data_IF_770109117734
#
_entry.id   IF_770109117734
#
_cell.length_a   1.000
_cell.length_b   1.000
_cell.length_c   1.000
_cell.angle_alpha   90.00
_cell.angle_beta   90.00
_cell.angle_gamma   90.00
#
_symmetry.space_group_name_H-M   'P 1'
#
loop_
_entity.id
_entity.type
_entity.pdbx_description
1 polymer ?
#
# COMPACT_ATOMS: atom_id res chain seq x y z
N UNK A 1 -21.88 -17.98 10.08
CA UNK A 1 -20.69 -18.12 9.56
C UNK A 1 -19.29 -17.75 8.42
N UNK A 2 -20.33 -16.81 7.29
CA UNK A 2 -19.82 -16.15 6.80
C UNK A 2 -19.26 -15.40 6.88
N UNK A 3 -19.31 -14.44 7.78
CA UNK A 3 -18.12 -13.62 8.96
C UNK A 3 -16.89 -14.20 9.17
N UNK A 4 -17.50 -15.40 9.52
CA UNK A 4 -15.73 -15.71 10.22
C UNK A 4 -14.71 -16.77 8.72
N UNK A 5 -15.70 -16.97 7.89
CA UNK A 5 -15.07 -17.35 6.78
C UNK A 5 -14.42 -16.36 5.77
N UNK A 6 -14.48 -15.34 5.85
CA UNK A 6 -14.36 -13.92 5.29
C UNK A 6 -13.05 -13.10 6.14
N UNK A 7 -13.40 -13.24 7.49
CA UNK A 7 -12.40 -12.56 8.32
C UNK A 7 -11.00 -13.95 8.24
N UNK A 8 -11.20 -14.63 8.25
CA UNK A 8 -10.10 -16.53 7.72
C UNK A 8 -9.59 -16.03 6.73
N UNK A 9 -10.32 -15.84 5.50
CA UNK A 9 -9.44 -15.87 4.24
C UNK A 9 -9.13 -14.89 3.94
N UNK A 10 -10.07 -13.30 4.14
CA UNK A 10 -9.68 -11.91 3.34
C UNK A 10 -8.50 -11.56 5.05
N UNK A 11 -8.11 -12.30 6.26
CA UNK A 11 -7.36 -11.47 6.98
C UNK A 11 -6.02 -12.25 7.22
N UNK A 12 -6.78 -13.61 8.50
CA UNK A 12 -5.49 -14.61 8.53
C UNK A 12 -4.78 -15.32 7.64
N UNK A 13 -5.56 -15.24 6.49
CA UNK A 13 -4.77 -16.33 5.55
C UNK A 13 -3.57 -15.76 5.00
N UNK A 14 -3.39 -14.35 4.45
CA UNK A 14 -2.36 -13.30 3.98
C UNK A 14 -1.69 -13.20 4.75
N UNK A 15 -2.03 -12.77 6.27
CA UNK A 15 -1.11 -12.67 7.34
C UNK A 15 -0.13 -14.18 7.26
N UNK A 16 -0.83 -15.55 7.28
CA UNK A 16 0.12 -16.45 7.67
C UNK A 16 1.39 -16.83 6.18
N UNK A 17 0.35 -16.19 5.19
CA UNK A 17 1.72 -16.54 3.85
C UNK A 17 2.57 -15.46 3.72
N UNK A 18 1.89 -14.13 3.82
CA UNK A 18 2.84 -13.41 3.83
C UNK A 18 3.66 -13.30 4.98
N UNK A 19 3.69 -13.52 6.09
CA UNK A 19 4.11 -13.43 7.02
C UNK A 19 5.41 -15.15 7.42
N UNK A 20 4.86 -15.65 6.52
CA UNK A 20 5.59 -17.24 6.57
C UNK A 20 6.64 -17.03 5.57
N UNK A 21 6.44 -16.29 4.47
CA UNK A 21 7.30 -16.23 3.22
C UNK A 21 8.27 -14.95 3.75
N UNK A 22 8.27 -13.84 4.95
CA UNK A 22 8.97 -13.02 5.20
C UNK A 22 9.80 -13.71 6.15
N UNK A 23 8.95 -14.52 7.22
CA UNK A 23 10.27 -15.18 8.01
C UNK A 23 11.09 -16.18 7.44
N UNK A 24 10.79 -16.56 6.09
CA UNK A 24 11.70 -17.04 5.36
C UNK A 24 12.86 -16.60 4.58
N UNK A 25 11.92 -15.49 4.21
CA UNK A 25 13.09 -14.36 3.52
C UNK A 25 14.30 -14.01 4.47
N UNK A 26 13.80 -13.73 5.36
CA UNK A 26 14.75 -13.29 6.50
C UNK A 26 15.57 -15.00 7.13
N UNK A 27 15.62 -16.10 7.31
CA UNK A 27 16.25 -17.35 7.57
C UNK A 27 16.99 -17.14 6.36
N UNK A 28 16.57 -16.96 4.69
CA UNK A 28 17.62 -17.30 4.03
C UNK A 28 19.03 -16.28 3.90
N UNK A 29 18.63 -15.21 4.09
CA UNK A 29 19.17 -13.84 4.06
C UNK A 29 20.49 -14.21 5.30
N UNK A 30 20.34 -14.73 6.28
CA UNK A 30 20.89 -15.10 7.72
C UNK A 30 22.55 -15.70 7.14
N UNK A 31 22.33 -16.83 5.92
CA UNK A 31 23.37 -17.07 5.54
C UNK A 31 24.27 -16.65 4.72
N UNK A 32 25.48 -16.92 4.74
CA UNK A 32 27.33 -16.33 4.31
C UNK A 32 27.32 -15.82 3.10
N UNK A 33 26.19 -15.31 2.26
CA UNK A 33 26.61 -14.58 1.02
C UNK A 33 26.82 -12.96 0.98
N UNK A 34 27.58 -12.54 -0.06
CA UNK A 34 27.54 -11.38 -0.08
C UNK A 34 26.88 -10.47 -0.33
N UNK A 35 27.11 -9.55 0.78
CA UNK A 35 25.99 -7.91 1.21
C UNK A 35 25.06 -7.60 -0.26
N UNK A 36 25.70 -7.53 -1.15
CA UNK A 36 24.68 -6.62 -2.70
C UNK A 36 23.78 -8.23 -2.63
N UNK A 37 24.19 -9.44 -3.09
CA UNK A 37 23.43 -10.76 -2.60
C UNK A 37 22.15 -10.52 -2.21
N UNK A 38 22.61 -10.68 -0.72
CA UNK A 38 22.03 -10.62 -0.24
C UNK A 38 20.35 -9.39 0.06
N UNK A 39 20.85 -8.17 -0.26
CA UNK A 39 20.13 -6.88 -0.60
C UNK A 39 19.00 -6.93 -1.73
N UNK A 40 19.47 -7.95 -2.75
CA UNK A 40 18.62 -8.08 -4.19
C UNK A 40 18.00 -9.56 -3.74
N UNK A 41 18.26 -10.70 -2.94
CA UNK A 41 17.40 -11.70 -2.91
C UNK A 41 16.48 -10.78 -1.70
N UNK A 42 16.55 -10.35 -0.47
CA UNK A 42 15.71 -10.05 0.44
C UNK A 42 14.89 -8.90 0.17
N UNK A 43 15.52 -8.59 -1.13
CA UNK A 43 14.44 -7.43 -1.98
C UNK A 43 13.27 -8.24 -2.75
N UNK A 44 13.71 -8.77 -3.59
CA UNK A 44 12.81 -9.52 -3.92
C UNK A 44 11.75 -10.72 -3.23
N UNK A 45 12.32 -11.64 -2.26
CA UNK A 45 11.47 -12.11 -1.61
C UNK A 45 10.45 -11.57 -0.67
N UNK A 46 10.64 -10.18 -0.28
CA UNK A 46 9.76 -9.11 0.46
C UNK A 46 8.32 -8.97 -0.66
N UNK A 47 9.31 -8.48 -1.68
CA UNK A 47 8.14 -8.43 -2.58
C UNK A 47 7.19 -9.46 -3.23
N UNK A 48 7.85 -10.88 -2.83
CA UNK A 48 6.94 -11.91 -2.99
C UNK A 48 5.93 -12.20 -1.85
N UNK A 49 6.39 -12.25 -0.95
CA UNK A 49 5.67 -12.59 0.19
C UNK A 49 4.39 -11.25 0.23
N UNK A 50 4.85 -10.22 0.10
CA UNK A 50 3.51 -9.23 0.04
C UNK A 50 2.55 -9.49 -1.80
N UNK A 51 3.20 -10.16 -2.73
CA UNK A 51 2.26 -9.81 -3.96
C UNK A 51 1.66 -11.73 -3.70
N UNK A 52 2.21 -12.89 -2.90
CA UNK A 52 1.66 -13.60 -2.69
C UNK A 52 0.67 -13.86 -1.73
N UNK A 53 0.99 -12.62 -0.71
CA UNK A 53 -0.15 -13.07 0.52
C UNK A 53 -1.36 -12.21 0.19
N UNK A 54 -1.06 -10.82 -1.11
CA UNK A 54 -2.26 -10.23 -1.39
C UNK A 54 -2.86 -10.83 -2.24
N UNK A 55 -2.51 -11.78 -3.32
CA UNK A 55 -3.03 -12.77 -3.73
C UNK A 55 -3.98 -13.65 -3.82
N UNK A 56 -3.42 -14.34 -2.69
CA UNK A 56 -3.93 -15.46 -1.79
C UNK A 56 -5.20 -14.93 -0.91
N UNK A 57 -4.89 -13.68 -0.49
CA UNK A 57 -6.16 -12.87 0.13
C UNK A 57 -7.30 -12.38 -0.59
N UNK A 58 -6.87 -12.22 -2.01
CA UNK A 58 -7.80 -11.84 -3.19
C UNK A 58 -8.77 -12.60 -3.60
N UNK A 59 -8.33 -14.12 -3.63
CA UNK A 59 -8.58 -15.66 -4.09
C UNK A 59 -9.47 -16.21 -3.19
N UNK A 60 -8.95 -15.45 -1.84
CA UNK A 60 -10.10 -16.30 -0.97
C UNK A 60 -10.85 -15.31 -0.30
N UNK A 61 -11.23 -13.82 -0.87
CA UNK A 61 -12.39 -12.93 -0.59
C UNK A 61 -13.24 -12.97 -2.54
N UNK A 62 -12.41 -12.84 -3.56
CA UNK A 62 -13.15 -12.55 -4.70
C UNK A 62 -13.21 -13.95 -5.85
N UNK A 63 -12.21 -15.63 -5.31
CA UNK A 63 -11.88 -16.19 -6.22
C UNK A 63 -10.83 -15.94 -7.29
N UNK A 64 -11.10 -16.62 -8.10
CA UNK A 64 -10.02 -16.13 -9.31
C UNK A 64 -10.34 -15.46 -10.24
N UNK A 65 -9.73 -14.85 -10.41
CA UNK A 65 -10.01 -12.98 -11.21
C UNK A 65 -10.32 -13.09 -13.00
N UNK A 66 -10.99 -12.99 -13.46
CA UNK A 66 -11.72 -13.45 -14.98
C UNK A 66 -10.74 -12.61 -15.78
N UNK A 67 -10.39 -13.30 -16.74
CA UNK A 67 -9.23 -12.10 -17.91
C UNK A 67 -10.34 -12.63 -19.09
N UNK A 68 -10.61 -11.38 -19.84
CA UNK A 68 -9.85 -9.78 -19.13
C UNK A 68 -10.37 -9.62 -18.19
N UNK A 69 -10.16 -9.07 -17.65
CA UNK A 69 -10.53 -7.92 -15.88
C UNK A 69 -11.95 -6.55 -16.51
N UNK A 70 -13.00 -7.52 -15.77
CA UNK A 70 -13.68 -6.42 -16.08
C UNK A 70 -14.78 -5.50 -15.40
N UNK A 71 -13.73 -5.29 -13.77
CA UNK A 71 -14.14 -4.64 -12.94
C UNK A 71 -12.76 -4.17 -12.73
N UNK A 72 -12.33 -2.86 -11.87
CA UNK A 72 -11.46 -1.85 -11.05
C UNK A 72 -10.79 -2.81 -10.18
N UNK A 73 -11.80 -3.37 -9.47
CA UNK A 73 -11.27 -4.51 -8.23
C UNK A 73 -10.47 -5.67 -8.96
N UNK A 74 -10.93 -6.20 -10.18
CA UNK A 74 -10.32 -7.15 -10.54
C UNK A 74 -9.04 -6.87 -10.95
N UNK A 75 -8.38 -5.79 -11.38
CA UNK A 75 -7.40 -5.15 -11.79
C UNK A 75 -5.85 -5.45 -10.43
N UNK A 76 -6.80 -5.28 -9.17
CA UNK A 76 -5.65 -5.77 -7.82
C UNK A 76 -4.82 -6.83 -7.85
N UNK A 77 -5.82 -7.90 -8.05
CA UNK A 77 -4.50 -9.10 -8.12
C UNK A 77 -3.68 -8.91 -9.61
N UNK A 78 -4.17 -8.23 -10.28
CA UNK A 78 -3.13 -8.25 -11.47
C UNK A 78 -1.88 -7.52 -11.37
N UNK A 79 -2.25 -6.03 -10.47
CA UNK A 79 -1.33 -5.04 -9.43
C UNK A 79 0.00 -5.54 -9.08
N UNK A 80 -0.92 -7.06 -8.24
CA UNK A 80 -0.19 -7.01 -7.13
C UNK A 80 1.08 -8.07 -8.00
N UNK A 81 0.31 -9.14 -9.33
CA UNK A 81 1.76 -9.64 -10.39
C UNK A 81 2.51 -8.49 -10.72
N UNK A 82 2.34 -7.71 -11.11
CA UNK A 82 3.26 -6.59 -12.06
C UNK A 82 3.73 -6.02 -11.37
N UNK A 83 3.19 -5.29 -9.90
CA UNK A 83 4.58 -4.81 -9.02
C UNK A 83 5.32 -6.26 -8.62
N UNK A 84 4.91 -7.43 -8.28
CA UNK A 84 6.30 -8.31 -8.14
C UNK A 84 7.03 -8.83 -9.30
N UNK A 85 6.53 -8.72 -10.59
CA UNK A 85 7.45 -9.07 -11.90
C UNK A 85 8.26 -7.01 -11.91
N UNK A 86 7.97 -6.21 -11.42
CA UNK A 86 8.32 -4.75 -11.42
C UNK A 86 9.98 -5.10 -10.01
N UNK A 87 9.24 -5.75 -9.35
CA UNK A 87 10.06 -5.49 -8.02
C UNK A 87 11.16 -6.24 -8.37
N UNK A 88 11.43 -7.38 -9.20
CA UNK A 88 12.53 -8.29 -9.70
C UNK A 88 13.65 -7.00 -10.40
N UNK A 89 12.84 -6.73 -11.39
CA UNK A 89 14.11 -5.98 -12.24
C UNK A 89 14.34 -4.68 -12.02
N UNK A 90 14.15 -4.29 -10.50
CA UNK A 90 14.27 -2.45 -9.75
C UNK A 90 15.89 -2.38 -9.49
N UNK A 91 16.43 -3.58 -9.19
CA UNK A 91 18.02 -3.37 -9.06
C UNK A 91 18.08 -3.45 -10.32
N UNK A 92 18.44 -3.36 -11.56
CA UNK A 92 19.15 -3.66 -12.49
C UNK A 92 19.61 -2.69 -13.56
N UNK A 93 18.93 -1.32 -13.33
CA UNK A 93 19.28 0.13 -14.19
C UNK A 93 18.13 1.16 -13.47
N UNK A 94 18.83 2.30 -12.91
CA UNK A 94 18.33 3.62 -12.69
C UNK A 94 17.34 4.13 -13.57
N UNK A 95 17.44 3.82 -15.13
CA UNK A 95 16.79 4.17 -15.85
C UNK A 95 15.82 3.28 -16.36
N UNK A 96 15.78 2.20 -16.01
CA UNK A 96 14.79 1.09 -16.80
C UNK A 96 13.77 1.27 -15.43
N UNK A 97 14.08 1.77 -14.32
CA UNK A 97 12.95 2.14 -13.00
C UNK A 97 12.52 3.06 -13.63
N UNK A 98 12.98 4.33 -14.16
CA UNK A 98 12.47 5.36 -14.13
C UNK A 98 11.34 4.81 -15.28
N UNK A 99 11.77 4.38 -16.73
CA UNK A 99 11.07 4.11 -17.85
C UNK A 99 9.71 3.42 -17.35
N UNK A 100 10.22 2.17 -16.59
CA UNK A 100 9.09 1.25 -16.06
C UNK A 100 7.85 2.42 -15.42
N UNK A 101 8.30 2.97 -14.19
CA UNK A 101 7.85 3.72 -13.26
C UNK A 101 6.71 4.53 -14.50
N UNK A 102 7.09 5.52 -15.27
CA UNK A 102 6.56 6.78 -16.24
C UNK A 102 5.63 5.77 -16.96
N UNK A 103 5.67 4.44 -17.68
CA UNK A 103 5.29 3.63 -18.78
C UNK A 103 4.05 3.34 -17.50
N UNK A 104 4.38 2.75 -16.26
CA UNK A 104 3.27 2.53 -15.89
C UNK A 104 1.99 3.16 -14.99
N UNK A 105 2.64 4.44 -14.80
CA UNK A 105 2.09 5.39 -14.37
C UNK A 105 0.82 6.40 -15.44
N UNK A 106 1.36 6.19 -16.87
CA UNK A 106 0.58 6.68 -17.44
C UNK A 106 -0.62 5.36 -18.26
N UNK A 107 -0.18 3.74 -17.79
CA UNK A 107 -0.90 2.66 -18.19
C UNK A 107 -1.59 2.41 -17.42
N UNK A 108 -1.55 2.75 -15.97
CA UNK A 108 -2.57 1.82 -15.20
C UNK A 108 -3.83 2.70 -14.80
N UNK A 109 -3.66 4.06 -14.79
CA UNK A 109 -4.96 4.99 -14.44
C UNK A 109 -6.04 4.60 -15.68
N UNK A 110 -5.51 4.77 -17.09
CA UNK A 110 -6.29 4.34 -18.19
C UNK A 110 -6.67 2.49 -18.29
N UNK A 111 -6.03 2.16 -17.77
CA UNK A 111 -6.85 0.34 -17.75
C UNK A 111 -7.84 0.44 -16.55
N UNK A 112 -7.73 1.51 -14.95
CA UNK A 112 -8.62 1.03 -13.51
C UNK A 112 -9.22 1.73 -14.23
N UNK A 113 -9.57 2.97 -15.00
CA UNK A 113 -10.66 4.20 -14.86
C UNK A 113 -11.20 3.51 -16.50
N UNK A 114 -10.95 2.71 -17.03
CA UNK A 114 -11.31 2.17 -18.60
C UNK A 114 -13.12 2.54 -18.57
N UNK A 115 -14.15 2.44 -17.85
CA UNK A 115 -15.36 2.69 -17.66
C UNK A 115 -15.71 3.84 -17.74
N UNK A 116 -14.90 5.21 -16.66
CA UNK A 116 -14.88 6.38 -16.67
C UNK A 116 -14.62 7.29 -17.79
N UNK A 117 -13.54 6.42 -18.75
CA UNK A 117 -13.43 6.81 -19.98
C UNK A 117 -14.32 6.66 -21.15
N UNK A 118 -14.69 5.52 -20.96
CA UNK A 118 -15.54 4.85 -21.93
C UNK A 118 -17.09 5.84 -21.91
N UNK A 119 -17.56 5.69 -20.62
CA UNK A 119 -18.99 5.85 -20.64
C UNK A 119 -18.96 7.48 -19.86
N UNK A 120 -18.31 8.39 -19.43
CA UNK A 120 -18.26 9.33 -18.12
C UNK A 120 -17.65 10.74 -18.82
N UNK A 121 -16.57 10.62 -19.55
CA UNK A 121 -15.64 11.91 -19.26
C UNK A 121 -15.99 12.14 -21.09
N UNK A 122 -15.94 13.31 -21.39
CA UNK A 122 -15.35 13.41 -22.98
C UNK A 122 -14.26 13.00 -23.28
N UNK A 123 -14.10 13.76 -24.18
CA UNK A 123 -12.54 13.00 -25.04
C UNK A 123 -11.62 14.11 -24.57
N UNK A 124 -11.78 15.36 -24.45
CA UNK A 124 -10.96 16.43 -24.09
C UNK A 124 -11.16 16.26 -22.08
N UNK A 125 -11.78 16.14 -21.61
CA UNK A 125 -11.41 15.98 -20.17
C UNK A 125 -10.96 15.04 -19.83
N UNK A 126 -11.33 13.65 -20.59
CA UNK A 126 -10.30 12.56 -20.54
C UNK A 126 -8.89 12.25 -20.66
N UNK A 127 -8.67 13.50 -21.51
CA UNK A 127 -7.37 13.52 -21.93
C UNK A 127 -6.69 14.27 -19.90
N UNK A 128 -7.19 14.78 -20.21
CA UNK A 128 -6.80 16.05 -18.95
C UNK A 128 -6.64 15.48 -17.55
N UNK A 129 -7.58 14.36 -16.96
CA UNK A 129 -7.87 13.96 -16.38
C UNK A 129 -6.48 12.58 -16.73
N UNK A 130 -6.41 12.17 -17.16
CA UNK A 130 -5.27 10.97 -17.90
C UNK A 130 -3.94 11.21 -17.60
N UNK A 131 -4.04 12.60 -17.61
CA UNK A 131 -2.16 13.13 -17.94
C UNK A 131 -2.38 13.69 -16.40
N UNK A 132 -3.40 14.52 -15.71
CA UNK A 132 -3.17 14.62 -14.56
C UNK A 132 -2.95 13.24 -13.45
N UNK A 133 -3.54 12.61 -13.61
CA UNK A 133 -3.52 10.97 -13.19
C UNK A 133 -1.89 10.22 -13.11
N UNK A 134 -1.59 10.22 -14.59
CA UNK A 134 -0.16 9.99 -14.48
C UNK A 134 0.62 10.63 -14.00
N UNK A 135 0.71 12.43 -13.68
CA UNK A 135 1.40 12.57 -13.18
C UNK A 135 1.45 12.51 -11.76
N UNK A 136 0.28 12.14 -11.07
CA UNK A 136 0.18 12.19 -9.35
C UNK A 136 0.80 10.60 -9.14
N UNK A 137 0.29 9.55 -10.06
CA UNK A 137 0.72 8.53 -9.64
C UNK A 137 2.40 8.45 -9.68
N UNK A 138 2.86 8.61 -10.74
CA UNK A 138 3.87 9.39 -11.16
C UNK A 138 4.75 9.31 -9.31
N UNK A 139 4.38 10.66 -8.82
CA UNK A 139 4.95 11.23 -7.77
C UNK A 139 4.57 10.75 -6.75
N UNK A 140 3.23 10.12 -6.77
CA UNK A 140 2.81 8.76 -5.35
C UNK A 140 4.10 7.95 -5.44
N UNK A 141 4.48 7.08 -6.62
CA UNK A 141 5.20 5.49 -6.84
C UNK A 141 6.73 6.41 -6.05
N UNK A 142 6.52 7.38 -6.49
CA UNK A 142 8.12 8.09 -5.96
C UNK A 142 8.43 8.05 -4.52
N UNK A 143 6.92 8.86 -3.71
CA UNK A 143 6.98 8.84 -2.59
C UNK A 143 7.08 7.31 -1.56
N UNK A 144 6.47 6.64 -2.02
CA UNK A 144 6.32 5.62 -1.53
C UNK A 144 7.54 4.55 -1.33
N UNK A 145 8.29 5.18 -2.28
CA UNK A 145 9.89 4.27 -2.59
C UNK A 145 10.68 5.36 -1.91
N UNK A 146 10.76 6.22 -1.60
CA UNK A 146 11.63 7.16 -0.65
C UNK A 146 11.34 7.29 0.46
N UNK A 147 10.08 6.96 1.28
CA UNK A 147 9.42 6.81 2.15
C UNK A 147 10.20 5.08 2.99
N UNK A 148 10.34 4.38 2.10
CA UNK A 148 11.10 2.93 2.78
C UNK A 148 12.43 3.56 2.87
N UNK A 149 13.09 4.18 2.08
CA UNK A 149 14.49 4.98 2.66
C UNK A 149 14.63 5.83 3.34
N UNK A 150 13.76 6.22 3.67
CA UNK A 150 13.69 6.93 4.98
C UNK A 150 13.36 6.94 6.20
N UNK A 151 12.06 5.90 6.01
CA UNK A 151 11.85 5.80 7.52
C UNK A 151 12.82 4.59 8.45
N UNK A 152 12.75 5.20 9.82
CA UNK A 152 13.77 3.98 10.62
C UNK A 152 13.93 2.68 10.25
N UNK A 153 14.77 1.90 10.68
CA UNK A 153 15.21 0.62 9.74
C UNK A 153 14.32 0.05 11.46
N UNK A 154 13.55 -1.11 11.05
CA UNK A 154 13.20 -1.90 11.91
C UNK A 154 11.51 -1.71 11.59
N UNK A 155 10.84 -1.74 13.38
CA UNK A 155 9.19 -2.13 13.01
C UNK A 155 8.85 -0.92 12.48
N UNK A 156 8.91 0.34 12.45
CA UNK A 156 8.53 1.58 11.96
C UNK A 156 7.58 1.59 10.60
N UNK A 157 8.81 1.01 9.69
CA UNK A 157 8.10 1.12 8.41
C UNK A 157 6.36 -0.27 7.85
N UNK A 158 6.85 -1.12 8.84
CA UNK A 158 5.36 -1.74 8.36
C UNK A 158 4.40 -1.18 9.38
N UNK A 159 4.42 -0.37 10.28
CA UNK A 159 3.91 0.12 11.44
C UNK A 159 2.74 1.05 10.57
N UNK A 160 4.21 2.15 9.79
CA UNK A 160 3.13 3.24 8.96
C UNK A 160 2.15 2.40 8.36
N UNK A 161 2.68 1.81 7.07
CA UNK A 161 1.70 0.78 6.30
C UNK A 161 0.70 0.23 6.62
N UNK A 162 0.75 -0.49 8.19
CA UNK A 162 -0.19 -0.90 8.51
C UNK A 162 -1.11 -0.17 8.82
N UNK A 163 -1.05 1.44 9.83
CA UNK A 163 -1.99 2.30 9.69
C UNK A 163 -2.20 3.10 8.59
N UNK A 164 -1.75 2.97 7.69
CA UNK A 164 -2.09 3.95 6.31
C UNK A 164 -3.28 2.85 5.66
N UNK A 165 -2.52 1.65 5.56
CA UNK A 165 -4.00 0.86 4.65
C UNK A 165 -5.03 0.17 5.34
N UNK A 166 -5.10 0.63 7.44
CA UNK A 166 -5.64 0.13 8.16
C UNK A 166 -7.33 1.99 8.29
N UNK A 167 -6.66 2.98 7.87
CA UNK A 167 -7.18 4.22 7.63
C UNK A 167 -7.87 4.27 6.16
N UNK A 168 -7.17 3.51 5.55
CA UNK A 168 -7.36 3.41 4.15
C UNK A 168 -9.35 2.22 4.14
N UNK A 169 -8.73 1.22 5.26
CA UNK A 169 -9.67 0.29 5.07
C UNK A 169 -11.08 0.87 5.54
N UNK A 170 -10.55 1.59 6.92
CA UNK A 170 -11.90 2.15 7.46
C UNK A 170 -12.39 3.22 6.64
N UNK A 171 -11.91 4.32 6.17
CA UNK A 171 -12.27 5.00 4.99
C UNK A 171 -13.38 4.46 4.07
N UNK A 172 -12.65 3.36 3.57
CA UNK A 172 -13.87 3.01 2.43
C UNK A 172 -15.03 1.76 2.63
N UNK A 173 -15.05 1.40 4.04
CA UNK A 173 -16.19 1.09 4.58
C UNK A 173 -16.86 1.81 5.44
N UNK A 174 -16.73 3.00 5.72
CA UNK A 174 -17.40 4.15 6.26
C UNK A 174 -17.78 4.69 4.96
N UNK A 175 -17.17 4.86 3.91
CA UNK A 175 -18.19 5.36 2.71
C UNK A 175 -18.76 4.71 1.43
N UNK A 176 -19.01 3.59 2.44
CA UNK A 176 -20.25 2.12 1.77
C UNK A 176 -19.61 1.63 1.11
N UNK A 177 -17.99 0.81 0.91
CA UNK A 177 -17.62 -0.07 -0.11
C UNK A 177 -16.58 -1.03 0.92
N UNK A 178 -17.53 -2.04 1.16
CA UNK A 178 -16.65 -3.07 2.40
C UNK A 178 -16.19 -4.17 1.42
N UNK A 179 -16.25 -4.18 0.06
CA UNK A 179 -15.75 -4.81 -1.12
C UNK A 179 -14.53 -4.62 -1.10
N UNK A 180 -13.83 -3.09 -1.34
CA UNK A 180 -12.47 -2.43 -1.14
C UNK A 180 -11.88 -2.60 -0.11
N UNK A 181 -12.97 -1.92 0.96
CA UNK A 181 -12.31 -1.98 2.45
C UNK A 181 -11.49 -3.37 2.91
N UNK A 182 -12.17 -4.52 2.44
CA UNK A 182 -11.71 -6.11 2.71
C UNK A 182 -10.32 -5.89 1.62
N UNK A 183 -10.30 -5.20 0.66
CA UNK A 183 -9.12 -5.31 0.44
C UNK A 183 -7.61 -4.42 0.94
N UNK A 184 -7.84 -3.37 1.12
CA UNK A 184 -7.33 -2.90 2.15
C UNK A 184 -7.31 -2.81 3.35
N UNK A 185 -8.09 -4.28 4.15
CA UNK A 185 -7.99 -4.99 5.08
C UNK A 185 -6.89 -6.11 5.03
N UNK A 186 -6.85 -6.55 3.60
CA UNK A 186 -5.57 -8.10 3.23
C UNK A 186 -4.39 -7.26 3.52
N UNK A 187 -3.77 -5.79 2.91
CA UNK A 187 -2.77 -5.27 3.10
C UNK A 187 -2.16 -4.66 4.58
N UNK A 188 -3.47 -4.41 5.48
CA UNK A 188 -3.83 -4.43 7.02
C UNK A 188 -3.15 -5.65 7.51
N UNK A 189 -3.40 -6.63 7.44
CA UNK A 189 -3.19 -8.06 7.72
C UNK A 189 -1.43 -8.45 7.34
N UNK A 190 -1.21 -8.21 6.14
CA UNK A 190 -0.32 -8.17 5.64
C UNK A 190 1.25 -7.95 6.40
N UNK A 191 0.71 -6.23 6.61
CA UNK A 191 1.67 -5.07 6.92
C UNK A 191 1.39 -5.66 8.84
N UNK A 192 0.77 -5.86 9.55
CA UNK A 192 0.84 -6.35 10.92
C UNK A 192 1.71 -7.14 11.18
N UNK A 193 1.60 -8.70 10.68
CA UNK A 193 1.94 -9.88 10.32
C UNK A 193 3.54 -9.58 10.24
N UNK A 194 3.69 -8.88 9.24
CA UNK A 194 5.47 -8.07 9.15
C UNK A 194 6.03 -7.05 10.08
N UNK A 195 5.27 -6.24 10.89
CA UNK A 195 5.31 -5.45 12.02
C UNK A 195 5.66 -5.98 13.18
N UNK A 196 4.58 -7.45 13.94
CA UNK A 196 4.56 -7.96 14.86
C UNK A 196 5.98 -8.73 14.52
N UNK A 197 6.28 -9.77 13.18
CA UNK A 197 7.53 -10.64 13.28
C UNK A 197 8.80 -9.58 13.55
N UNK A 198 8.84 -8.12 13.03
CA UNK A 198 9.71 -7.50 12.94
C UNK A 198 10.53 -7.40 14.37
N UNK A 199 9.40 -6.62 14.92
CA UNK A 199 9.22 -6.35 16.87
C UNK A 199 9.70 -7.60 17.32
N UNK A 200 9.25 -8.63 17.20
CA UNK A 200 9.89 -10.20 18.16
C UNK A 200 10.80 -10.11 17.64
N UNK A 201 11.47 -10.08 16.23
CA UNK A 201 12.77 -10.18 16.24
C UNK A 201 14.01 -9.19 16.45
N UNK A 202 13.40 -8.21 16.52
CA UNK A 202 14.29 -6.81 16.88
C UNK A 202 14.71 -6.72 17.90
N UNK A 203 13.76 -7.31 19.08
CA UNK A 203 14.44 -7.85 20.58
C UNK A 203 15.46 -8.25 20.85
N UNK A 204 15.86 -10.06 19.47
CA UNK A 204 16.40 -10.99 19.85
C UNK A 204 18.05 -10.30 19.27
N UNK A 205 17.86 -9.65 17.75
CA UNK A 205 19.17 -9.27 17.36
C UNK A 205 19.19 -7.61 17.24
N UNK A 206 20.05 -7.07 17.12
CA UNK A 206 20.64 -5.89 17.77
C UNK A 206 20.68 -5.28 16.61
N UNK A 207 20.39 -5.73 15.06
CA UNK A 207 21.12 -5.70 14.35
C UNK A 207 19.90 -4.55 13.41
N UNK A 208 20.37 -3.54 12.83
CA UNK A 208 18.95 -2.48 12.36
C UNK A 208 19.20 -2.74 10.52
N UNK A 209 17.99 -3.47 10.35
CA UNK A 209 18.18 -4.33 9.17
C UNK A 209 16.81 -3.16 9.06
N UNK A 210 16.58 -2.57 6.90
CA UNK A 210 15.67 -2.49 6.49
C UNK A 210 14.57 -3.68 6.48
N UNK A 211 13.39 -3.60 7.07
CA UNK A 211 12.18 -4.52 6.55
C UNK A 211 11.78 -4.51 5.17
N UNK A 212 11.53 -3.31 4.64
CA UNK A 212 11.30 -2.90 3.35
C UNK A 212 12.16 -2.36 2.51
N UNK A 213 12.89 -3.68 2.09
CA UNK A 213 14.00 -3.10 1.03
C UNK A 213 12.93 -2.52 -0.94
N UNK A 214 13.73 -1.17 -1.33
CA UNK A 214 12.94 -0.69 -2.59
C UNK A 214 12.52 -1.69 -3.28
N UNK A 215 12.90 -3.02 -3.44
CA UNK A 215 12.24 -4.03 -4.63
C UNK A 215 10.74 -4.44 -4.23
N UNK A 216 10.51 -4.12 -2.98
CA UNK A 216 9.10 -4.27 -2.58
C UNK A 216 7.96 -3.07 -3.13
N UNK A 217 8.55 -1.52 -3.12
CA UNK A 217 8.02 -0.17 -2.96
C UNK A 217 6.74 -0.47 -4.58
N UNK A 218 7.38 -1.33 -5.46
CA UNK A 218 6.13 -1.56 -6.81
C UNK A 218 4.72 -1.60 -5.99
N UNK A 219 4.76 -2.94 -5.70
CA UNK A 219 3.56 -3.99 -4.93
C UNK A 219 3.13 -2.99 -4.29
N UNK A 220 3.53 -2.41 -3.13
CA UNK A 220 2.97 -1.75 -2.21
C UNK A 220 2.52 -0.20 -2.96
N UNK A 221 2.68 0.23 -3.82
CA UNK A 221 2.59 1.70 -4.31
C UNK A 221 1.28 1.06 -5.53
N UNK A 222 1.46 0.08 -6.04
CA UNK A 222 0.37 -0.14 -7.26
C UNK A 222 -0.69 -0.79 -6.27
N UNK A 223 -0.71 -1.36 -5.43
CA UNK A 223 -2.01 -1.80 -4.54
C UNK A 223 -2.56 -0.80 -3.70
N UNK A 224 -2.39 0.00 -3.23
CA UNK A 224 -2.52 1.23 -2.22
C UNK A 224 -3.33 2.43 -3.87
N UNK A 225 -2.40 2.47 -4.90
CA UNK A 225 -3.09 3.07 -5.73
C UNK A 225 -3.82 2.89 -6.32
N UNK A 226 -4.28 1.33 -6.41
CA UNK A 226 -5.11 0.80 -7.30
C UNK A 226 -6.52 0.70 -6.33
N UNK A 227 -6.55 0.47 -4.59
CA UNK A 227 -7.54 0.94 -3.91
C UNK A 227 -7.52 2.17 -3.85
N UNK A 228 -7.11 2.97 -3.91
CA UNK A 228 -7.67 4.91 -3.41
C UNK A 228 -8.15 5.21 -5.39
N UNK A 229 -7.65 4.81 -6.25
CA UNK A 229 -8.17 4.94 -7.41
C UNK A 229 -9.41 4.33 -7.63
N UNK A 230 -10.24 3.18 -7.46
CA UNK A 230 -10.80 2.48 -7.15
C UNK A 230 -12.27 3.16 -6.01
N UNK A 231 -11.63 3.53 -5.15
CA UNK A 231 -12.70 4.03 -3.88
C UNK A 231 -12.89 5.40 -4.04
N UNK A 232 -11.85 6.56 -4.67
CA UNK A 232 -12.26 7.27 -4.94
C UNK A 232 -13.02 7.78 -6.54
N UNK A 233 -12.83 7.32 -7.25
CA UNK A 233 -14.02 7.01 -8.81
C UNK A 233 -15.15 6.31 -8.79
N UNK A 234 -15.18 5.20 -7.85
CA UNK A 234 -16.46 4.24 -8.36
C UNK A 234 -17.03 3.74 -6.88
N UNK A 235 -16.43 4.85 -5.66
CA UNK A 235 -17.17 4.46 -4.34
C UNK A 235 -17.28 5.59 -3.66
N UNK A 236 -17.31 7.17 -4.23
CA UNK A 236 -17.73 7.95 -3.80
C UNK A 236 -16.75 8.24 -2.23
N UNK A 237 -15.73 7.71 -2.07
CA UNK A 237 -15.00 8.17 -1.20
C UNK A 237 -14.62 9.87 -1.09
N UNK A 238 -15.10 10.54 -0.23
CA UNK A 238 -14.56 11.97 0.12
C UNK A 238 -13.27 12.63 -0.17
N UNK A 239 -13.13 13.64 -1.59
CA UNK A 239 -11.87 13.81 -1.61
C UNK A 239 -10.75 14.30 -1.13
N UNK A 240 -11.64 15.00 0.32
CA UNK A 240 -10.96 14.97 1.31
C UNK A 240 -10.13 13.96 2.34
N UNK A 241 -10.57 13.00 2.20
CA UNK A 241 -10.25 11.87 3.19
C UNK A 241 -8.84 11.43 1.98
N UNK A 242 -9.08 11.01 1.03
CA UNK A 242 -8.39 10.76 -0.21
C UNK A 242 -6.75 11.87 0.09
N UNK A 243 -7.22 12.56 -0.58
CA UNK A 243 -6.31 14.00 -0.25
C UNK A 243 -5.35 13.65 0.79
N UNK A 244 -5.81 13.55 2.46
CA UNK A 244 -5.01 13.22 3.51
C UNK A 244 -4.67 12.15 3.49
N UNK A 245 -5.08 11.08 3.19
CA UNK A 245 -4.34 9.58 3.01
C UNK A 245 -3.17 9.94 2.40
N UNK A 246 -3.06 10.41 1.22
CA UNK A 246 -2.07 10.61 0.34
C UNK A 246 -1.08 11.76 1.19
N UNK A 247 -1.35 12.66 1.87
CA UNK A 247 -0.89 13.62 2.86
C UNK A 247 -0.32 13.05 3.46
N UNK A 248 -0.45 11.53 4.47
CA UNK A 248 -0.21 11.08 5.23
C UNK A 248 1.20 10.41 5.16
N UNK A 249 1.25 9.96 3.58
CA UNK A 249 2.62 9.53 2.98
C UNK A 249 3.61 10.64 2.73
N UNK A 250 3.04 11.61 1.98
CA UNK A 250 4.24 13.36 1.79
C UNK A 250 4.76 13.41 3.56
N UNK A 251 4.53 13.46 4.80
CA UNK A 251 4.85 13.76 5.87
C UNK A 251 5.99 12.37 6.34
N UNK A 252 5.85 11.80 5.32
CA UNK A 252 7.29 10.31 6.12
C UNK A 252 8.82 10.87 6.03
N UNK A 253 8.94 12.00 5.20
CA UNK A 253 10.09 12.71 5.13
C UNK A 253 10.49 13.44 6.45
N UNK A 254 9.08 14.04 7.30
CA UNK A 254 9.60 14.64 8.52
C UNK A 254 10.28 14.04 9.30
N UNK A 255 10.63 12.55 9.45
CA UNK A 255 11.41 11.69 9.79
C UNK A 255 13.30 12.49 9.80
N UNK A 256 13.31 13.59 8.45
CA UNK A 256 14.81 13.81 8.32
C UNK A 256 15.12 14.69 9.09
N UNK A 257 14.34 15.38 9.75
CA UNK A 257 14.18 16.86 10.11
C UNK A 257 15.51 16.66 11.50
N UNK A 258 16.66 17.82 10.97
CA UNK A 258 17.72 17.69 11.96
C UNK A 258 17.06 17.39 13.39
N UNK A 259 15.95 18.38 13.81
CA UNK A 259 15.54 18.82 15.16
C UNK A 259 14.81 17.50 15.59
N UNK A 260 14.31 16.30 14.80
CA UNK A 260 13.26 15.24 15.12
C UNK A 260 14.25 14.15 15.48
N UNK A 261 15.49 14.01 14.88
CA UNK A 261 16.52 13.22 14.47
C UNK A 261 17.69 13.23 15.89
N UNK A 262 17.71 14.35 16.67
CA UNK A 262 18.50 14.68 17.84
C UNK A 262 17.70 14.10 18.77
N UNK A 263 16.03 13.98 19.25
CA UNK A 263 15.29 13.61 20.36
C UNK A 263 15.91 12.33 20.22
N UNK A 264 16.75 11.51 19.61
CA UNK A 264 16.92 10.21 19.54
C UNK A 264 15.55 9.30 18.72
N UNK A 265 15.93 8.01 18.33
CA UNK A 265 16.03 7.04 17.47
C UNK A 265 14.59 6.75 17.98
N UNK A 266 14.27 6.48 18.88
CA UNK A 266 12.62 6.03 19.69
C UNK A 266 11.65 7.36 19.87
N UNK A 267 12.55 8.62 20.04
CA UNK A 267 11.25 9.51 20.30
C UNK A 267 11.37 9.85 18.87
N UNK A 268 11.67 10.16 18.15
CA UNK A 268 12.02 10.28 16.65
C UNK A 268 10.55 9.56 15.71
N UNK A 269 10.97 7.90 16.40
CA UNK A 269 9.64 7.29 15.44
C UNK A 269 8.47 7.59 15.88
N UNK A 270 8.14 7.77 17.14
CA UNK A 270 7.01 8.24 17.88
C UNK A 270 6.36 9.51 17.14
N UNK A 271 7.37 10.79 16.82
CA UNK A 271 6.64 11.41 16.35
C UNK A 271 6.54 11.59 15.13
N UNK A 272 7.05 11.02 14.27
CA UNK A 272 7.00 10.40 13.09
C UNK A 272 5.74 10.04 12.96
N UNK A 273 5.82 8.65 13.40
CA UNK A 273 3.88 8.04 13.45
C UNK A 273 3.08 8.82 14.10
N UNK A 274 2.74 9.63 15.02
CA UNK A 274 2.40 10.99 15.02
C UNK A 274 1.61 11.60 14.05
N UNK A 275 2.85 12.16 13.31
CA UNK A 275 3.05 12.84 12.29
C UNK A 275 1.80 12.69 10.87
N UNK A 276 2.28 11.25 10.91
CA UNK A 276 1.56 10.36 9.59
C UNK A 276 0.12 9.90 10.26
N UNK A 277 -0.03 9.55 11.44
CA UNK A 277 -1.64 9.05 11.78
C UNK A 277 -2.36 10.28 12.12
N UNK A 278 -2.27 11.44 12.07
CA UNK A 278 -2.99 12.72 12.43
C UNK A 278 -3.62 12.51 11.18
N UNK A 279 -3.17 13.12 9.80
CA UNK A 279 -3.80 12.83 8.71
C UNK A 279 -5.04 12.01 8.61
N UNK A 280 -4.49 10.47 9.23
CA UNK A 280 -5.06 9.58 9.01
C UNK A 280 -6.61 9.53 9.81
N UNK A 281 -6.25 10.09 10.92
CA UNK A 281 -7.48 9.85 11.61
C UNK A 281 -8.27 10.87 11.25
N UNK A 282 -8.09 12.33 10.87
CA UNK A 282 -9.04 13.24 10.31
C UNK A 282 -9.62 12.87 9.34
N UNK A 283 -8.60 12.68 8.19
CA UNK A 283 -9.64 11.62 6.92
C UNK A 283 -10.52 10.35 7.58
N UNK A 284 -10.44 9.51 8.42
CA UNK A 284 -11.63 8.84 9.00
C UNK A 284 -12.68 9.44 9.58
N UNK A 285 -12.26 10.82 10.22
CA UNK A 285 -13.72 11.48 10.77
C UNK A 285 -14.28 12.10 10.11
N UNK A 286 -13.76 12.47 8.53
CA UNK A 286 -13.99 13.53 7.41
C UNK A 286 -15.27 12.14 7.04
N UNK A 287 -14.61 11.10 6.64
CA UNK A 287 -14.79 10.02 6.02
C UNK A 287 -16.71 9.96 7.16
N UNK A 288 -16.71 9.53 7.97
CA UNK A 288 -17.72 9.05 9.20
C UNK A 288 -18.71 10.32 9.33
N UNK A 289 -18.75 11.59 9.31
CA UNK A 289 -18.92 12.75 9.18
C UNK A 289 -19.84 12.95 7.80
N UNK A 290 -19.52 12.78 6.98
CA UNK A 290 -20.10 12.11 5.91
C UNK A 290 -20.80 11.15 5.01
N UNK A 291 -20.44 10.17 5.79
CA UNK A 291 -21.49 8.93 5.86
C UNK A 291 -22.73 8.85 6.13
N UNK A 292 -23.25 10.06 7.21
CA UNK A 292 -24.76 10.05 7.19
C UNK A 292 -25.42 9.04 8.85
N UNK A 293 -23.62 8.21 9.44
CA UNK A 293 -23.36 7.25 10.39
C UNK A 293 -24.74 7.84 11.51
N UNK A 294 -24.31 9.10 11.38
CA UNK A 294 -25.04 9.95 12.77
C UNK A 294 -26.87 10.79 12.60
N UNK A 295 -27.06 9.85 11.08
CA UNK A 295 -28.75 10.26 11.47
C UNK A 295 -28.93 12.11 10.92
N UNK A 296 -27.92 13.12 10.47
CA UNK A 296 -28.53 13.98 9.62
C UNK A 296 -28.04 14.23 7.97
N UNK A 297 -29.52 13.47 7.63
CA UNK A 297 -30.24 13.59 6.37
C UNK A 297 -30.57 15.24 6.30
N UNK A 298 -29.56 16.27 6.18
CA UNK A 298 -29.83 17.10 5.88
C UNK A 298 -29.95 17.50 3.95
N UNK A 299 -31.25 16.94 3.48
CA UNK A 299 -31.26 17.21 2.16
C UNK A 299 -30.19 18.25 1.38
N UNK A 300 -29.54 17.82 0.19
CA UNK A 300 -29.29 18.74 -0.44
C UNK A 300 -28.84 17.67 -1.64
#
# INVERSE_FOLDING_TARGET
>A
MLILKQLILGLLLPAVVGGGIFIFAKSLAWKKESEQKKARLSGWLVAVALSAGYTVGYTGLEGLPPFPPREGVHWLCYLSIIGLISGAFWHSSRWGRLIVQIALSIVIPRLLLNSAFKYTWGQFEGIIWWMCLAVAVFIFWHIVQESFTILPAGGSSPFVYFGLSGGTALVLAVSGSLRLAQHAGILVAIFAASWVITFVRQRSDNNKWQVFPLGASPVVALLLLGIWMNGYFYEEVPAASAILLAIALFLAPVGRIEKIQRLGARRSAIVQICVIALPVVIAIGIAVARSGLFGESSSY
#
